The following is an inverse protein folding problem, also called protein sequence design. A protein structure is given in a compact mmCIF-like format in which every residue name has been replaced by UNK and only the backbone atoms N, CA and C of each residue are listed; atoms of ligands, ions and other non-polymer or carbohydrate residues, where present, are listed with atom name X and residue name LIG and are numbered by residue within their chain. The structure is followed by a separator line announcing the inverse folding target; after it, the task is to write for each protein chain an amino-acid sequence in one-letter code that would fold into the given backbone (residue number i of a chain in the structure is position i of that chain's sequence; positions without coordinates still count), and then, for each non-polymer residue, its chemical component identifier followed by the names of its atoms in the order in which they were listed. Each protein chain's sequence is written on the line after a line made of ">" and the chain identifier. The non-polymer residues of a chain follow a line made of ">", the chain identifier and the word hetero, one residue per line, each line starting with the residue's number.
data_IF_190274865237
#
_entry.id   IF_190274865237
#
_cell.length_a   1.000
_cell.length_b   1.000
_cell.length_c   1.000
_cell.angle_alpha   90.00
_cell.angle_beta   90.00
_cell.angle_gamma   90.00
#
_symmetry.space_group_name_H-M   'P 1'
#
loop_
_entity.id
_entity.type
_entity.pdbx_description
1 polymer ?
#
# COMPACT_ATOMS: atom_id res chain seq x y z
N UNK A 1 -7.19 19.87 20.16
CA UNK A 1 -6.77 18.77 19.85
C UNK A 1 -7.39 17.59 18.65
N UNK A 2 -8.53 18.53 18.62
CA UNK A 2 -9.47 17.91 17.27
C UNK A 2 -9.16 18.00 16.08
N UNK A 3 -8.34 18.54 15.63
CA UNK A 3 -7.66 19.09 14.58
C UNK A 3 -6.67 18.49 13.85
N UNK A 4 -5.51 18.17 14.96
CA UNK A 4 -4.36 17.48 15.18
C UNK A 4 -4.55 16.01 14.82
N UNK A 5 -5.34 15.43 16.38
CA UNK A 5 -5.92 14.22 15.74
C UNK A 5 -6.16 13.93 14.76
N UNK A 6 -6.89 14.17 13.90
CA UNK A 6 -8.08 14.18 12.63
C UNK A 6 -6.75 13.95 11.73
N UNK A 7 -5.81 15.29 11.76
CA UNK A 7 -4.45 15.41 10.76
C UNK A 7 -3.22 14.28 10.83
N UNK A 8 -3.13 13.69 12.35
CA UNK A 8 -2.04 12.83 12.44
C UNK A 8 -2.44 11.40 12.11
N UNK A 9 -3.63 11.02 12.40
CA UNK A 9 -4.43 10.03 12.27
C UNK A 9 -5.49 9.57 11.77
N UNK A 10 -5.38 10.09 10.25
CA UNK A 10 -6.35 10.17 9.62
C UNK A 10 -6.16 8.71 9.26
N UNK A 11 -4.79 8.03 8.87
CA UNK A 11 -4.80 7.07 7.81
C UNK A 11 -5.55 5.59 8.55
N UNK A 12 -5.62 5.68 10.32
CA UNK A 12 -6.34 5.11 11.18
C UNK A 12 -7.88 4.41 10.45
N UNK A 13 -8.28 5.78 10.34
CA UNK A 13 -10.02 5.47 9.69
C UNK A 13 -9.85 5.57 8.08
N UNK A 14 -8.43 6.23 7.65
CA UNK A 14 -8.98 5.92 6.17
C UNK A 14 -8.73 4.67 5.95
N UNK A 15 -7.95 3.80 6.00
CA UNK A 15 -7.12 2.72 5.50
C UNK A 15 -8.07 1.65 5.66
N UNK A 16 -8.76 1.43 7.19
CA UNK A 16 -10.08 0.26 6.55
C UNK A 16 -10.99 0.89 5.90
N UNK A 17 -11.48 2.07 5.64
CA UNK A 17 -12.05 2.60 4.66
C UNK A 17 -11.36 2.02 3.09
N UNK A 18 -10.80 2.48 2.71
CA UNK A 18 -10.12 2.24 1.20
C UNK A 18 -10.27 0.61 0.98
N UNK A 19 -9.48 -0.23 2.17
CA UNK A 19 -10.06 -2.07 2.34
C UNK A 19 -11.53 -2.27 1.80
N UNK A 20 -12.40 -1.41 2.98
CA UNK A 20 -13.60 -1.61 2.50
C UNK A 20 -14.67 -1.36 0.99
N UNK A 21 -14.02 -0.11 0.80
CA UNK A 21 -14.54 0.33 -1.03
C UNK A 21 -13.64 -0.43 -1.50
N UNK A 22 -12.72 -1.20 -1.74
CA UNK A 22 -11.59 -2.02 -2.55
C UNK A 22 -13.20 -3.29 -2.77
N UNK A 23 -13.10 -3.59 -1.40
CA UNK A 23 -13.72 -5.39 -0.99
C UNK A 23 -15.61 -4.99 -2.51
N UNK A 24 -15.59 -3.84 -1.80
CA UNK A 24 -17.40 -3.37 -1.94
C UNK A 24 -17.32 -3.43 -3.98
N UNK A 25 -16.18 -2.59 -4.53
CA UNK A 25 -16.49 -2.51 -5.54
C UNK A 25 -15.72 -3.93 -6.06
N UNK A 26 -15.04 -4.64 -5.82
CA UNK A 26 -15.10 -6.11 -6.36
C UNK A 26 -15.80 -6.76 -6.50
N UNK A 27 -16.88 -7.07 -4.93
CA UNK A 27 -17.72 -7.33 -4.75
C UNK A 27 -19.06 -7.11 -6.15
N UNK A 28 -18.81 -5.73 -6.44
CA UNK A 28 -20.21 -5.56 -6.83
C UNK A 28 -19.90 -6.04 -8.64
N UNK A 29 -18.75 -5.35 -9.32
CA UNK A 29 -18.03 -6.29 -10.41
C UNK A 29 -18.77 -7.83 -10.49
N UNK A 30 -17.92 -8.78 -9.30
CA UNK A 30 -18.30 -9.98 -9.54
C UNK A 30 -19.70 -10.44 -9.60
N UNK A 31 -20.55 -9.80 -9.00
CA UNK A 31 -21.90 -9.97 -8.82
C UNK A 31 -22.42 -9.38 -9.92
N UNK A 32 -22.18 -8.38 -10.79
CA UNK A 32 -22.57 -8.12 -11.93
C UNK A 32 -22.36 -8.68 -12.89
N UNK A 33 -20.86 -9.33 -13.15
CA UNK A 33 -20.33 -10.68 -14.26
C UNK A 33 -21.44 -11.90 -13.77
N UNK A 34 -21.69 -12.45 -12.50
CA UNK A 34 -22.40 -13.54 -12.00
C UNK A 34 -24.19 -13.10 -12.99
N UNK A 35 -24.83 -11.74 -12.68
CA UNK A 35 -25.98 -11.19 -13.35
C UNK A 35 -26.25 -11.61 -14.89
N UNK A 36 -25.00 -11.26 -15.53
CA UNK A 36 -25.20 -10.71 -16.80
C UNK A 36 -24.73 -12.57 -17.45
N UNK A 37 -24.67 -13.37 -16.63
CA UNK A 37 -24.21 -14.89 -16.83
C UNK A 37 -25.42 -15.26 -16.84
N UNK A 38 -26.26 -15.03 -15.72
CA UNK A 38 -27.58 -15.60 -15.91
C UNK A 38 -28.62 -15.09 -16.72
N UNK A 39 -28.38 -13.61 -16.68
CA UNK A 39 -29.31 -13.30 -17.99
C UNK A 39 -28.97 -13.62 -19.41
N UNK A 40 -28.23 -14.27 -19.58
CA UNK A 40 -27.84 -14.43 -21.07
C UNK A 40 -28.21 -16.21 -21.18
N UNK A 41 -28.10 -17.23 -19.95
CA UNK A 41 -28.75 -18.30 -19.51
C UNK A 41 -30.09 -18.26 -19.77
N UNK A 42 -31.17 -17.68 -18.99
CA UNK A 42 -32.28 -17.03 -18.98
C UNK A 42 -32.90 -17.17 -20.38
N UNK A 43 -32.27 -16.29 -21.19
CA UNK A 43 -32.20 -15.66 -22.33
C UNK A 43 -32.54 -16.61 -23.68
N UNK A 44 -31.28 -17.14 -23.35
CA UNK A 44 -31.21 -18.85 -24.28
C UNK A 44 -32.40 -20.04 -23.88
N UNK A 45 -32.70 -19.75 -22.40
CA UNK A 45 -33.76 -20.70 -22.45
C UNK A 45 -35.32 -19.96 -22.64
N UNK A 46 -35.44 -18.85 -22.97
CA UNK A 46 -36.70 -18.51 -23.41
C UNK A 46 -36.42 -18.77 -24.94
N UNK A 47 -35.67 -18.43 -25.33
CA UNK A 47 -35.67 -18.47 -26.94
C UNK A 47 -36.00 -20.16 -27.15
N UNK A 48 -35.55 -21.53 -26.36
CA UNK A 48 -35.98 -22.32 -26.36
C UNK A 48 -37.61 -22.77 -26.45
N UNK A 49 -38.12 -21.91 -25.84
CA UNK A 49 -39.72 -21.63 -25.33
C UNK A 49 -40.11 -21.94 -26.47
N UNK A 50 -40.97 -22.46 -27.07
CA UNK A 50 -42.17 -21.89 -28.23
C UNK A 50 -43.08 -20.96 -27.59
N UNK A 51 -43.74 -19.87 -28.48
CA UNK A 51 -44.42 -18.70 -28.33
C UNK A 51 -45.61 -18.84 -28.57
N UNK A 52 -46.32 -20.38 -29.06
CA UNK A 52 -47.10 -20.65 -29.30
C UNK A 52 -48.29 -21.61 -28.40
N UNK A 53 -47.75 -21.94 -27.16
CA UNK A 53 -48.47 -22.83 -26.38
C UNK A 53 -48.34 -23.98 -26.75
N UNK A 54 -47.36 -24.43 -27.59
CA UNK A 54 -46.67 -25.92 -27.97
C UNK A 54 -46.26 -26.47 -26.73
N UNK A 55 -46.66 -27.72 -26.84
CA UNK A 55 -45.73 -28.62 -25.46
C UNK A 55 -44.16 -28.11 -25.89
N UNK A 56 -43.45 -28.13 -24.68
CA UNK A 56 -42.13 -28.27 -24.59
C UNK A 56 -41.53 -29.86 -24.38
N UNK A 57 -40.33 -30.44 -24.94
CA UNK A 57 -40.43 -32.18 -24.02
C UNK A 57 -39.38 -31.59 -23.21
N UNK A 58 -39.62 -32.56 -21.95
CA UNK A 58 -39.21 -31.96 -20.81
C UNK A 58 -37.83 -32.35 -20.67
N UNK A 59 -37.10 -33.24 -21.64
CA UNK A 59 -35.81 -33.57 -21.75
C UNK A 59 -35.02 -32.22 -21.86
N UNK A 60 -35.72 -31.43 -22.85
CA UNK A 60 -35.07 -30.53 -23.42
C UNK A 60 -34.52 -29.03 -22.14
N UNK A 61 -35.78 -29.21 -21.76
CA UNK A 61 -35.44 -27.63 -20.38
C UNK A 61 -34.91 -29.01 -19.13
N UNK A 62 -34.70 -29.96 -18.52
CA UNK A 62 -34.35 -30.56 -17.69
C UNK A 62 -32.42 -30.48 -18.36
N UNK A 63 -32.20 -30.54 -19.36
CA UNK A 63 -30.58 -30.48 -19.73
C UNK A 63 -29.74 -28.98 -18.87
N UNK A 64 -31.10 -28.04 -19.18
CA UNK A 64 -30.65 -26.50 -18.46
C UNK A 64 -30.62 -26.35 -17.31
N UNK A 65 -31.35 -26.95 -16.45
CA UNK A 65 -31.70 -26.86 -14.85
C UNK A 65 -30.53 -26.74 -14.16
N UNK A 66 -29.59 -28.03 -14.58
CA UNK A 66 -28.27 -28.14 -13.41
C UNK A 66 -27.29 -27.00 -13.84
N UNK A 67 -27.34 -26.41 -14.91
CA UNK A 67 -26.51 -25.42 -15.29
C UNK A 67 -27.00 -24.26 -14.68
N UNK A 68 -28.31 -24.12 -14.44
CA UNK A 68 -28.69 -22.73 -13.79
C UNK A 68 -28.59 -22.45 -12.31
N UNK A 69 -28.90 -23.80 -11.81
CA UNK A 69 -28.83 -24.26 -10.46
C UNK A 69 -27.36 -23.92 -9.91
N UNK A 70 -26.39 -24.93 -10.63
CA UNK A 70 -24.92 -23.90 -10.49
C UNK A 70 -24.31 -22.85 -10.44
N UNK A 71 -25.37 -21.71 -11.10
CA UNK A 71 -24.87 -20.90 -11.22
C UNK A 71 -25.81 -19.76 -10.03
N UNK A 72 -26.88 -20.32 -9.72
CA UNK A 72 -27.37 -19.61 -8.25
C UNK A 72 -26.80 -19.69 -6.88
N UNK A 73 -26.55 -21.18 -6.74
CA UNK A 73 -25.21 -21.59 -5.80
C UNK A 73 -24.18 -20.74 -5.92
N UNK A 74 -23.37 -20.76 -7.60
CA UNK A 74 -21.85 -19.93 -7.22
C UNK A 74 -22.28 -18.68 -6.41
N UNK A 75 -23.34 -17.91 -7.03
CA UNK A 75 -23.70 -16.49 -7.03
C UNK A 75 -24.08 -16.64 -5.08
N UNK A 76 -24.75 -17.07 -5.13
CA UNK A 76 -25.04 -17.38 -3.46
C UNK A 76 -23.69 -17.61 -2.73
N UNK A 77 -23.29 -18.24 -2.73
CA UNK A 77 -21.64 -18.78 -1.86
C UNK A 77 -20.75 -17.68 -1.73
N UNK A 78 -20.64 -16.94 -3.15
CA UNK A 78 -19.46 -15.73 -3.37
C UNK A 78 -20.48 -14.57 -2.53
N UNK A 79 -21.87 -13.94 -3.01
CA UNK A 79 -22.47 -13.29 -1.94
C UNK A 79 -22.36 -13.56 -0.85
N UNK A 80 -22.70 -14.75 0.24
CA UNK A 80 -22.27 -14.79 1.45
C UNK A 80 -20.87 -14.63 1.99
N UNK A 81 -19.73 -15.22 1.32
CA UNK A 81 -18.38 -14.68 1.41
C UNK A 81 -17.75 -13.56 0.98
N UNK A 82 -19.00 -12.49 0.42
CA UNK A 82 -18.68 -11.08 -0.14
C UNK A 82 -18.74 -10.24 1.31
N UNK A 83 -20.08 -10.48 1.82
CA UNK A 83 -20.55 -10.08 2.66
C UNK A 83 -20.24 -9.86 4.27
N UNK A 84 -19.94 -11.35 4.39
CA UNK A 84 -18.96 -11.76 5.51
C UNK A 84 -17.65 -10.98 5.56
N UNK A 85 -16.98 -10.95 4.22
CA UNK A 85 -16.05 -9.90 4.59
C UNK A 85 -15.82 -8.66 4.33
N UNK A 86 -16.80 -8.03 3.88
CA UNK A 86 -17.18 -6.37 4.64
C UNK A 86 -17.70 -6.15 5.79
N UNK A 87 -18.65 -6.93 6.24
CA UNK A 87 -18.69 -7.01 7.97
C UNK A 87 -17.62 -7.26 8.42
N UNK A 88 -16.77 -7.68 8.30
CA UNK A 88 -15.43 -8.08 9.58
C UNK A 88 -14.75 -7.12 9.24
N UNK A 89 -14.81 -6.04 7.95
CA UNK A 89 -14.30 -4.95 7.73
C UNK A 89 -14.74 -3.63 8.28
N UNK A 90 -16.29 -3.63 8.23
CA UNK A 90 -16.69 -2.72 9.16
C UNK A 90 -16.67 -2.88 10.81
N UNK A 91 -16.30 -4.32 10.96
CA UNK A 91 -16.22 -3.99 12.82
C UNK A 91 -15.09 -3.89 12.93
N UNK A 92 -13.81 -4.00 12.15
CA UNK A 92 -12.37 -3.45 12.37
C UNK A 92 -12.32 -1.76 12.32
N UNK A 93 -13.45 -1.21 10.91
CA UNK A 93 -13.88 0.23 11.39
C UNK A 93 -14.56 0.83 12.77
N UNK A 94 -15.44 0.03 13.38
CA UNK A 94 -16.00 0.40 14.09
C UNK A 94 -15.54 0.08 15.78
N UNK A 95 -14.25 -0.65 15.96
CA UNK A 95 -13.19 -0.86 16.72
C UNK A 95 -12.55 0.47 17.18
N UNK A 96 -11.79 0.76 15.54
CA UNK A 96 -11.09 1.83 15.54
C UNK A 96 -11.88 3.11 15.91
N UNK A 97 -13.15 3.32 15.48
CA UNK A 97 -13.90 4.67 16.29
C UNK A 97 -14.07 4.45 17.64
N UNK A 98 -14.28 3.55 18.13
CA UNK A 98 -14.93 3.32 19.91
C UNK A 98 -13.36 3.24 20.02
N UNK A 99 -11.94 3.59 19.43
CA UNK A 99 -10.25 3.41 19.95
C UNK A 99 -10.85 5.22 20.42
N UNK A 100 -10.97 6.13 19.54
CA UNK A 100 -11.03 7.92 19.65
C UNK A 100 -12.09 7.87 20.47
N UNK A 101 -13.03 7.44 20.54
CA UNK A 101 -14.11 7.86 21.19
C UNK A 101 -13.65 7.77 22.75
N UNK A 102 -13.10 6.59 23.01
CA UNK A 102 -12.84 6.67 24.85
C UNK A 102 -11.82 7.64 24.81
N UNK A 103 -11.50 7.70 23.88
CA UNK A 103 -10.29 9.71 24.20
C UNK A 103 -11.14 10.47 24.10
N UNK A 104 -12.36 11.12 23.00
CA UNK A 104 -12.75 12.04 23.27
C UNK A 104 -13.67 11.98 24.57
N UNK A 105 -14.45 10.94 25.12
CA UNK A 105 -14.80 10.72 26.21
C UNK A 105 -14.06 10.67 27.82
N UNK A 106 -12.97 10.70 27.65
CA UNK A 106 -11.62 10.61 28.87
C UNK A 106 -11.89 11.84 29.76
N UNK A 107 -12.29 11.33 31.38
CA UNK A 107 -12.37 12.51 32.06
C UNK A 107 -11.69 12.91 33.02
N UNK A 108 -10.65 11.88 33.17
CA UNK A 108 -9.66 11.54 34.55
C UNK A 108 -8.54 11.86 33.61
N UNK A 109 -7.27 12.52 34.02
CA UNK A 109 -6.32 12.65 33.71
C UNK A 109 -5.28 11.51 33.55
N UNK A 110 -5.22 9.97 34.45
CA UNK A 110 -4.78 8.90 33.71
C UNK A 110 -5.38 8.27 32.94
N UNK A 111 -6.72 8.46 32.56
CA UNK A 111 -7.67 8.13 31.21
C UNK A 111 -6.62 8.60 30.02
N UNK A 112 -6.51 10.21 30.10
CA UNK A 112 -5.80 10.89 28.96
C UNK A 112 -4.31 10.48 28.86
N UNK A 113 -3.42 10.12 30.11
CA UNK A 113 -2.18 9.96 30.41
C UNK A 113 -1.99 8.11 29.29
N UNK A 114 -2.89 7.56 29.90
CA UNK A 114 -2.94 6.50 29.14
C UNK A 114 -3.46 6.29 27.29
N UNK A 115 -3.97 7.15 27.33
CA UNK A 115 -4.53 7.22 25.53
C UNK A 115 -3.37 7.45 24.85
N UNK A 116 -2.46 8.95 25.46
CA UNK A 116 -1.48 9.59 25.15
C UNK A 116 -0.79 8.82 24.67
N UNK A 117 -0.16 7.71 25.71
CA UNK A 117 0.65 6.72 25.61
C UNK A 117 0.62 5.76 24.40
N UNK A 118 -0.79 4.62 24.36
CA UNK A 118 -1.09 3.90 23.32
C UNK A 118 -1.29 4.93 22.05
N UNK A 119 -1.53 5.98 21.53
CA UNK A 119 -1.21 6.87 20.64
C UNK A 119 0.16 7.08 20.29
N UNK A 120 1.02 6.97 20.92
CA UNK A 120 2.43 7.36 20.33
C UNK A 120 3.30 5.50 20.63
N UNK A 121 2.69 4.94 21.12
CA UNK A 121 3.16 3.24 20.73
C UNK A 121 2.56 3.41 19.26
N UNK A 122 1.13 3.44 19.29
CA UNK A 122 0.89 3.69 17.77
C UNK A 122 1.43 3.88 16.34
N UNK A 123 1.93 5.98 16.55
CA UNK A 123 2.47 5.71 15.63
C UNK A 123 4.01 5.87 15.38
N UNK A 124 4.46 4.71 16.79
CA UNK A 124 5.84 4.25 16.25
C UNK A 124 5.19 2.81 15.73
N UNK A 125 4.69 2.07 15.56
CA UNK A 125 4.12 1.18 15.48
C UNK A 125 4.04 1.17 13.51
N UNK A 126 3.65 2.21 13.45
CA UNK A 126 3.13 2.49 11.95
C UNK A 126 4.25 3.20 11.49
N UNK A 127 5.06 3.68 11.67
CA UNK A 127 6.83 4.13 11.59
C UNK A 127 7.56 2.85 11.56
N UNK A 128 7.73 2.09 12.26
CA UNK A 128 8.55 0.41 11.88
C UNK A 128 8.07 0.11 10.83
N UNK A 129 6.36 0.20 10.43
CA UNK A 129 5.70 -0.57 9.76
C UNK A 129 6.09 0.13 8.01
N UNK A 130 6.49 0.99 7.83
CA UNK A 130 6.75 1.63 6.97
C UNK A 130 8.14 1.66 6.60
N UNK A 131 8.98 1.86 7.64
CA UNK A 131 10.58 1.90 7.08
C UNK A 131 10.72 0.47 6.73
N UNK A 132 9.69 -0.44 7.06
CA UNK A 132 10.38 -1.83 6.92
C UNK A 132 10.76 -2.62 7.99
N UNK A 133 10.54 -2.24 9.15
CA UNK A 133 10.77 -2.71 10.15
C UNK A 133 9.48 -3.73 10.66
N UNK A 134 9.01 -4.85 10.00
CA UNK A 134 8.10 -5.23 10.25
C UNK A 134 7.45 -6.12 11.16
N UNK A 135 8.82 -6.84 11.53
CA UNK A 135 8.82 -7.55 13.06
C UNK A 135 8.83 -7.29 14.31
N UNK A 136 9.50 -5.90 14.38
CA UNK A 136 9.70 -5.08 15.16
C UNK A 136 8.23 -4.48 15.45
N UNK A 137 8.01 -4.07 14.20
CA UNK A 137 6.36 -3.48 14.42
C UNK A 137 5.44 -4.19 14.82
N UNK A 138 4.97 -5.39 14.45
CA UNK A 138 4.00 -6.82 15.20
C UNK A 138 4.57 -6.76 16.24
N UNK A 139 5.62 -6.98 16.92
CA UNK A 139 5.63 -7.54 18.53
C UNK A 139 5.42 -6.20 19.64
N UNK A 140 5.84 -5.16 18.66
CA UNK A 140 5.20 -3.65 19.77
C UNK A 140 3.80 -3.68 19.80
N UNK A 141 2.81 -4.40 18.54
CA UNK A 141 1.67 -4.11 18.48
C UNK A 141 1.31 -5.32 19.23
N UNK A 142 1.59 -6.14 19.17
CA UNK A 142 1.55 -7.41 20.39
C UNK A 142 1.38 -6.99 21.67
N UNK A 143 2.44 -6.85 22.39
CA UNK A 143 3.46 -6.24 23.70
C UNK A 143 2.35 -5.30 24.44
N UNK A 144 1.91 -4.16 23.37
CA UNK A 144 0.49 -2.90 23.90
C UNK A 144 -0.83 -4.15 23.19
N UNK A 145 -0.81 -4.25 22.99
CA UNK A 145 -2.18 -4.94 22.85
C UNK A 145 -3.17 -3.99 21.48
N UNK A 146 -2.25 -3.50 20.32
CA UNK A 146 -2.71 -2.19 19.50
C UNK A 146 -3.08 -2.92 18.51
N UNK A 147 -3.18 -4.22 18.09
CA UNK A 147 -3.01 -4.82 16.81
C UNK A 147 -4.83 -4.54 16.01
N UNK A 148 -5.46 -4.64 16.91
CA UNK A 148 -6.68 -4.12 16.28
C UNK A 148 -6.81 -2.63 15.98
N UNK A 149 -5.98 -1.78 16.41
CA UNK A 149 -6.17 -0.59 15.72
C UNK A 149 -5.06 -0.19 14.69
N UNK A 150 -3.81 -0.92 14.67
CA UNK A 150 -2.68 -1.26 13.77
C UNK A 150 -3.33 -1.67 12.32
N UNK A 151 -2.25 -1.01 11.14
CA UNK A 151 -2.54 -1.83 9.83
C UNK A 151 -2.20 -3.13 9.62
N UNK A 152 -2.10 -3.89 10.24
CA UNK A 152 -1.06 -5.12 10.38
C UNK A 152 -1.30 -5.70 8.87
N UNK A 153 -2.17 -6.21 8.57
CA UNK A 153 -2.48 -6.93 7.09
C UNK A 153 -2.09 -6.29 6.31
N UNK A 154 -2.19 -4.41 5.70
CA UNK A 154 -1.55 -3.89 4.87
C UNK A 154 0.06 -4.27 4.92
N UNK A 155 0.35 -3.90 5.84
CA UNK A 155 2.04 -4.13 5.66
C UNK A 155 2.31 -5.60 5.64
N UNK A 156 1.60 -6.48 6.19
CA UNK A 156 1.94 -7.50 5.87
C UNK A 156 1.88 -8.45 4.04
N UNK A 157 0.68 -7.81 3.59
CA UNK A 157 1.02 -7.45 2.27
C UNK A 157 2.48 -6.51 1.99
N UNK A 158 2.57 -5.21 1.61
CA UNK A 158 3.72 -5.06 1.88
C UNK A 158 4.66 -5.88 2.21
N UNK A 159 4.63 -6.24 3.35
CA UNK A 159 5.63 -7.20 3.59
C UNK A 159 6.34 -8.19 2.55
N UNK A 160 5.10 -9.01 2.00
CA UNK A 160 5.27 -9.90 0.83
C UNK A 160 5.32 -9.18 -0.17
N UNK A 161 5.40 -8.18 -0.78
CA UNK A 161 5.99 -7.73 -1.75
C UNK A 161 7.83 -7.40 -1.80
N UNK A 162 7.45 -6.44 -0.67
CA UNK A 162 8.94 -6.26 -0.51
C UNK A 162 10.07 -7.45 -0.75
N UNK A 163 9.98 -8.91 0.45
CA UNK A 163 10.09 -9.95 0.12
C UNK A 163 10.73 -11.10 -0.94
N UNK A 164 10.03 -10.77 -1.66
CA UNK A 164 9.80 -11.22 -3.12
C UNK A 164 10.93 -9.92 -3.67
N UNK A 165 10.77 -8.96 -3.84
CA UNK A 165 11.62 -7.89 -4.62
C UNK A 165 13.06 -8.31 -4.38
N UNK A 166 13.46 -8.62 -2.86
CA UNK A 166 14.78 -8.80 -1.87
C UNK A 166 14.83 -9.99 -2.60
N UNK A 167 14.37 -11.10 -2.90
CA UNK A 167 14.26 -12.59 -3.97
C UNK A 167 14.48 -12.28 -4.91
N UNK A 168 14.78 -11.47 -5.70
CA UNK A 168 14.29 -11.00 -7.00
C UNK A 168 13.45 -11.90 -7.70
N UNK A 169 12.31 -12.06 -7.05
CA UNK A 169 10.74 -12.31 -7.35
C UNK A 169 10.15 -11.28 -7.63
N UNK A 170 9.49 -11.06 -8.71
CA UNK A 170 8.50 -9.97 -9.45
C UNK A 170 6.86 -10.92 -9.03
N UNK A 171 6.57 -11.77 -9.09
CA UNK A 171 5.19 -12.24 -8.84
C UNK A 171 4.94 -11.51 -7.59
N UNK A 172 4.72 -11.40 -6.93
CA UNK A 172 4.32 -10.68 -5.33
C UNK A 172 3.69 -9.01 -5.84
N UNK A 173 4.82 -8.47 -6.43
CA UNK A 173 4.77 -7.19 -7.01
C UNK A 173 3.87 -6.36 -7.90
N UNK A 174 3.98 -7.87 -9.03
CA UNK A 174 2.54 -7.60 -10.09
C UNK A 174 1.26 -7.98 -9.98
N UNK A 175 1.08 -8.85 -8.97
CA UNK A 175 -0.43 -9.27 -8.28
C UNK A 175 -0.46 -8.27 -7.57
N UNK A 176 0.25 -7.47 -6.68
CA UNK A 176 -0.02 -6.48 -5.85
C UNK A 176 -0.41 -5.37 -7.45
N UNK A 177 0.36 -5.22 -8.39
CA UNK A 177 0.04 -3.94 -9.52
C UNK A 177 -1.34 -4.42 -9.90
N UNK A 178 -1.55 -5.62 -9.89
CA UNK A 178 -2.69 -5.80 -10.71
C UNK A 178 -3.63 -5.58 -9.94
N UNK A 179 -4.33 -5.57 -8.73
CA UNK A 179 -5.17 -5.37 -7.24
C UNK A 179 -5.59 -4.13 -7.45
N UNK A 180 -4.07 -3.39 -7.61
CA UNK A 180 -3.93 -1.92 -7.85
C UNK A 180 -4.22 -1.00 -8.38
N UNK A 181 -4.32 -1.99 -10.32
CA UNK A 181 -4.30 -0.93 -11.41
C UNK A 181 -5.02 0.21 -11.30
N UNK A 182 -6.29 -0.01 -11.02
CA UNK A 182 -6.97 1.28 -11.25
C UNK A 182 -6.80 2.87 -10.52
N UNK A 183 -6.20 2.58 -9.17
CA UNK A 183 -5.60 3.24 -8.19
C UNK A 183 -4.31 3.80 -8.95
N UNK A 184 -3.15 3.12 -9.40
CA UNK A 184 -1.88 3.37 -10.03
C UNK A 184 -2.36 4.14 -11.17
N UNK A 185 -3.12 3.72 -11.95
CA UNK A 185 -3.64 4.50 -13.35
C UNK A 185 -4.22 5.87 -12.82
N UNK A 186 -4.79 5.91 -11.63
CA UNK A 186 -5.53 7.51 -11.11
C UNK A 186 -4.32 8.49 -11.25
N UNK A 187 -3.39 7.83 -10.15
CA UNK A 187 -2.59 8.23 -9.22
C UNK A 187 -1.22 8.88 -10.63
N UNK A 188 -1.01 8.35 -11.82
CA UNK A 188 -0.20 8.73 -12.60
C UNK A 188 0.92 7.79 -12.71
N UNK A 189 0.97 6.62 -11.71
CA UNK A 189 2.44 6.05 -11.65
C UNK A 189 3.05 5.59 -12.80
N UNK A 190 4.34 5.29 -12.63
CA UNK A 190 5.09 4.60 -13.52
C UNK A 190 5.37 3.47 -13.45
N UNK A 191 5.34 2.81 -11.81
CA UNK A 191 5.94 1.77 -10.95
C UNK A 191 5.48 0.18 -12.07
N UNK A 192 4.60 0.23 -12.27
CA UNK A 192 4.01 -0.83 -13.45
C UNK A 192 5.02 -0.77 -14.60
N UNK A 193 5.83 0.12 -14.74
CA UNK A 193 6.40 0.08 -16.55
C UNK A 193 7.81 -0.29 -16.02
N UNK A 194 8.24 -0.13 -14.79
CA UNK A 194 9.48 -0.44 -13.83
C UNK A 194 9.62 -1.67 -13.71
N UNK A 195 8.54 -2.21 -13.05
CA UNK A 195 8.79 -3.58 -13.15
C UNK A 195 8.36 -4.45 -14.26
N UNK A 196 7.55 -3.87 -15.00
CA UNK A 196 7.93 -4.41 -16.38
C UNK A 196 9.50 -4.71 -17.45
N UNK A 197 9.97 -3.45 -17.51
CA UNK A 197 11.13 -2.98 -17.62
C UNK A 197 12.06 -4.25 -16.66
N UNK A 198 12.05 -4.70 -15.52
CA UNK A 198 12.68 -5.64 -14.60
C UNK A 198 12.52 -6.94 -15.10
N UNK A 199 11.34 -7.70 -15.13
CA UNK A 199 10.73 -8.55 -15.94
C UNK A 199 11.75 -8.76 -17.88
N UNK A 200 11.92 -7.66 -17.87
CA UNK A 200 13.15 -7.71 -19.43
C UNK A 200 14.27 -7.85 -19.08
N UNK A 201 14.66 -7.14 -17.95
CA UNK A 201 16.21 -7.31 -17.97
C UNK A 201 16.72 -8.52 -17.34
N UNK A 202 15.90 -9.14 -16.26
CA UNK A 202 15.84 -10.41 -15.90
C UNK A 202 15.49 -11.39 -17.06
N UNK A 203 14.81 -11.55 -18.30
CA UNK A 203 14.83 -12.11 -19.52
C UNK A 203 16.22 -12.18 -20.23
N UNK A 204 16.78 -10.66 -20.55
CA UNK A 204 17.84 -10.45 -20.86
C UNK A 204 19.46 -10.97 -20.23
N UNK A 205 19.35 -11.43 -18.73
CA UNK A 205 20.19 -12.00 -17.80
C UNK A 205 20.02 -13.51 -18.42
N UNK A 206 18.94 -14.43 -18.83
CA UNK A 206 19.21 -15.56 -18.71
C UNK A 206 19.33 -15.85 -20.49
N UNK A 207 19.49 -14.47 -20.79
CA UNK A 207 19.68 -15.16 -22.62
C UNK A 207 18.65 -14.97 -23.68
N UNK A 208 17.42 -14.96 -22.72
CA UNK A 208 16.56 -14.93 -23.46
C UNK A 208 15.87 -14.35 -24.28
N UNK A 209 16.83 -13.12 -25.34
CA UNK A 209 16.37 -12.08 -26.26
C UNK A 209 15.08 -11.93 -27.11
N UNK A 210 15.01 -13.65 -27.83
CA UNK A 210 13.32 -13.34 -28.30
C UNK A 210 12.44 -13.00 -27.60
N UNK A 211 12.49 -13.88 -26.36
CA UNK A 211 11.30 -13.50 -25.53
C UNK A 211 11.25 -12.65 -25.06
N UNK A 212 12.23 -11.53 -24.66
CA UNK A 212 12.51 -10.29 -24.04
C UNK A 212 11.61 -8.88 -25.37
N UNK A 213 12.29 -9.37 -26.34
CA UNK A 213 11.54 -8.59 -27.56
C UNK A 213 10.01 -8.93 -27.25
N UNK A 214 9.94 -9.86 -27.50
CA UNK A 214 8.11 -10.23 -27.33
C UNK A 214 7.77 -9.81 -26.05
N UNK A 215 8.12 -9.63 -25.35
CA UNK A 215 7.50 -8.99 -23.60
C UNK A 215 7.33 -7.60 -23.97
N UNK A 216 8.65 -6.94 -24.67
CA UNK A 216 8.78 -5.42 -24.59
C UNK A 216 7.65 -4.63 -25.76
N UNK A 217 7.46 -5.20 -26.87
CA UNK A 217 6.06 -5.28 -27.39
C UNK A 217 4.72 -5.53 -27.12
N UNK A 218 4.84 -6.57 -26.48
CA UNK A 218 3.63 -6.89 -25.89
C UNK A 218 2.71 -5.85 -24.32
N UNK A 219 3.77 -5.45 -23.73
CA UNK A 219 3.73 -4.18 -22.65
C UNK A 219 3.93 -3.06 -23.18
N UNK A 220 4.36 -2.63 -24.12
CA UNK A 220 4.59 -1.25 -24.35
C UNK A 220 4.72 -0.87 -26.22
N UNK A 221 4.27 -2.11 -26.84
CA UNK A 221 3.23 -1.98 -28.31
C UNK A 221 2.57 -0.77 -28.52
N UNK A 222 1.31 -0.30 -27.66
CA UNK A 222 0.65 0.85 -27.05
C UNK A 222 0.96 1.97 -27.40
N UNK A 223 2.19 2.55 -26.60
CA UNK A 223 2.81 3.84 -26.28
C UNK A 223 3.58 4.14 -27.83
N UNK A 224 3.16 5.41 -28.03
CA UNK A 224 3.33 5.58 -29.18
C UNK A 224 4.82 6.49 -28.95
N UNK A 225 5.06 6.82 -30.41
CA UNK A 225 6.91 6.90 -30.33
C UNK A 225 7.48 8.18 -29.55
N UNK A 226 6.87 9.59 -29.76
CA UNK A 226 6.89 10.48 -28.39
C UNK A 226 6.71 10.46 -27.29
N UNK A 227 6.17 9.03 -26.47
CA UNK A 227 6.29 8.73 -25.34
C UNK A 227 7.16 7.95 -24.60
N UNK A 228 7.94 7.37 -25.60
CA UNK A 228 9.67 6.07 -25.67
C UNK A 228 10.20 7.61 -25.51
N UNK A 229 10.45 8.65 -25.95
CA UNK A 229 11.03 9.76 -25.68
C UNK A 229 11.44 10.10 -24.67
N UNK A 230 10.17 10.94 -23.77
CA UNK A 230 10.31 10.97 -22.28
C UNK A 230 10.85 10.19 -21.66
N UNK A 231 10.88 8.67 -21.44
CA UNK A 231 11.06 8.00 -20.37
C UNK A 231 12.31 6.98 -20.79
N UNK A 232 13.56 7.36 -20.10
CA UNK A 232 15.00 7.01 -20.44
C UNK A 232 15.13 5.94 -20.35
N UNK A 233 14.36 4.85 -19.47
CA UNK A 233 14.52 3.71 -18.78
C UNK A 233 13.71 2.88 -20.03
N UNK A 234 12.81 2.95 -21.18
CA UNK A 234 12.23 1.82 -21.96
C UNK A 234 12.96 2.76 -23.22
N UNK A 235 14.23 3.75 -23.41
CA UNK A 235 15.16 3.38 -24.28
C UNK A 235 16.35 2.44 -24.43
N UNK A 236 16.61 2.58 -22.86
CA UNK A 236 17.91 1.75 -22.73
C UNK A 236 17.62 0.48 -22.45
N UNK A 237 16.01 0.16 -22.31
CA UNK A 237 15.98 -1.25 -22.25
C UNK A 237 15.89 -1.74 -23.87
N UNK A 238 15.32 -1.02 -25.23
CA UNK A 238 15.34 -1.20 -26.31
C UNK A 238 16.74 -1.88 -26.74
N UNK A 239 17.56 -0.14 -26.16
CA UNK A 239 19.09 -0.33 -27.02
C UNK A 239 19.43 -1.74 -26.23
N UNK A 240 19.62 -2.08 -25.19
CA UNK A 240 19.95 -3.22 -24.18
C UNK A 240 19.45 -4.58 -25.21
N UNK A 241 18.21 -4.75 -25.38
CA UNK A 241 17.87 -5.82 -26.29
C UNK A 241 18.27 -5.39 -27.73
N UNK A 242 19.03 -4.64 -28.22
CA UNK A 242 19.38 -3.98 -29.93
C UNK A 242 20.88 -4.85 -29.77
N UNK A 243 21.30 -3.94 -28.64
CA UNK A 243 22.94 -4.71 -28.04
C UNK A 243 23.05 -6.16 -27.80
N UNK A 244 22.32 -6.67 -27.52
CA UNK A 244 22.51 -8.25 -26.79
C UNK A 244 22.95 -8.18 -26.03
N UNK A 245 23.61 -9.30 -24.92
CA UNK A 245 24.03 -9.54 -24.00
C UNK A 245 25.78 -9.64 -24.12
N UNK A 246 26.30 -8.77 -25.31
CA UNK A 246 27.80 -8.53 -25.41
C UNK A 246 27.77 -7.32 -24.56
N UNK A 247 28.80 -7.80 -23.21
CA UNK A 247 28.62 -6.61 -22.26
C UNK A 247 29.51 -5.56 -22.82
N UNK A 248 29.40 -5.08 -24.00
CA UNK A 248 30.65 -3.97 -24.53
C UNK A 248 30.15 -2.42 -24.22
N UNK A 249 28.77 -2.42 -23.31
CA UNK A 249 28.35 -0.88 -23.49
C UNK A 249 28.61 -0.63 -21.95
N UNK A 250 29.22 0.28 -21.08
CA UNK A 250 29.26 0.83 -19.76
C UNK A 250 28.07 1.23 -19.20
N UNK A 251 26.99 1.60 -20.38
CA UNK A 251 25.77 2.20 -20.25
C UNK A 251 24.70 1.51 -19.66
N UNK A 252 25.12 -0.10 -19.99
CA UNK A 252 23.86 -1.17 -19.60
C UNK A 252 24.41 -1.61 -18.20
N UNK A 253 25.49 -1.89 -17.99
CA UNK A 253 25.60 -2.22 -16.39
C UNK A 253 25.19 -2.17 -15.58
N UNK A 254 24.67 -0.37 -15.39
CA UNK A 254 24.68 -0.09 -14.24
C UNK A 254 22.46 -1.18 -14.07
N UNK A 255 21.75 -1.51 -15.59
CA UNK A 255 20.77 -1.81 -15.64
C UNK A 255 20.28 -3.04 -15.11
N UNK A 256 21.98 -3.82 -14.74
CA UNK A 256 21.82 -5.29 -14.09
C UNK A 256 22.29 -5.19 -12.91
N UNK A 257 22.14 -3.81 -12.64
CA UNK A 257 22.90 -3.82 -10.94
C UNK A 257 21.88 -4.12 -9.52
N UNK A 258 22.62 -4.62 -8.66
CA UNK A 258 21.56 -4.92 -7.47
C UNK A 258 21.15 -3.94 -6.75
N UNK A 259 21.44 -2.88 -6.93
CA UNK A 259 20.84 -1.20 -6.73
C UNK A 259 19.48 -0.89 -7.08
N UNK A 260 19.57 -1.86 -8.45
CA UNK A 260 17.98 -1.55 -8.89
C UNK A 260 17.13 -1.99 -8.25
N UNK A 261 17.31 -3.55 -7.64
CA UNK A 261 16.20 -4.29 -6.81
C UNK A 261 15.91 -3.30 -5.48
N UNK A 262 16.96 -2.44 -4.86
CA UNK A 262 16.61 -1.43 -3.98
C UNK A 262 16.03 -0.46 -4.28
N UNK A 263 16.36 0.14 -5.29
CA UNK A 263 15.30 1.35 -6.35
C UNK A 263 14.52 1.33 -6.08
N UNK A 264 13.82 0.10 -6.38
CA UNK A 264 12.33 -0.87 -6.80
C UNK A 264 11.67 -0.99 -5.69
N UNK A 265 12.45 -1.49 -4.56
CA UNK A 265 11.30 -0.98 -2.92
C UNK A 265 11.43 -0.18 -2.55
N UNK A 266 12.37 1.06 -2.69
CA UNK A 266 11.69 2.27 -2.22
C UNK A 266 10.72 2.87 -3.01
N UNK A 267 10.78 2.58 -4.17
CA UNK A 267 9.40 2.96 -4.82
C UNK A 267 8.29 2.43 -4.79
N UNK A 268 8.28 0.81 -4.47
CA UNK A 268 7.31 0.58 -4.24
C UNK A 268 6.34 0.59 -2.58
N UNK A 269 7.58 1.55 -1.63
CA UNK A 269 6.96 1.70 -0.78
C UNK A 269 6.22 3.19 -0.30
N UNK A 270 7.15 3.97 -1.49
CA UNK A 270 6.18 5.39 -1.99
C UNK A 270 5.08 4.86 -2.26
N UNK A 271 4.92 3.95 -3.05
CA UNK A 271 3.98 3.72 -4.56
C UNK A 271 2.33 2.83 -3.11
N UNK A 272 2.57 2.19 -2.32
CA UNK A 272 1.66 1.96 -1.32
C UNK A 272 1.43 2.47 -0.73
N UNK A 273 2.06 3.67 -0.09
CA UNK A 273 1.35 4.80 0.51
C UNK A 273 0.56 5.36 -0.12
N UNK A 274 0.83 6.10 -1.40
CA UNK A 274 0.18 6.65 -2.39
C UNK A 274 -1.55 6.35 -2.52
N UNK A 275 -1.26 4.93 -3.03
CA UNK A 275 -2.65 4.29 -2.50
C UNK A 275 -3.29 4.47 -1.79
N UNK A 276 -2.98 4.31 -0.99
CA UNK A 276 -3.68 4.28 0.48
C UNK A 276 -3.75 6.00 0.81
N UNK A 277 -3.60 6.79 0.14
CA UNK A 277 -2.89 9.06 0.41
C UNK A 277 -3.07 8.86 2.15
N UNK A 278 -1.60 8.22 2.07
CA UNK A 278 -1.12 8.64 3.26
C UNK A 278 0.33 9.82 2.92
N UNK A 279 0.31 10.35 3.96
CA UNK A 279 1.27 11.42 3.74
C UNK A 279 2.71 10.74 3.53
N UNK A 280 4.16 11.24 2.86
CA UNK A 280 4.94 11.08 2.40
C UNK A 280 6.00 10.55 3.87
N UNK A 281 5.53 11.65 4.87
CA UNK A 281 6.34 11.32 6.02
C UNK A 281 5.08 10.66 7.25
N UNK A 282 5.65 9.92 8.23
CA UNK A 282 5.00 8.99 9.08
C UNK A 282 4.43 10.25 9.99
N UNK A 283 3.14 10.35 11.15
CA UNK A 283 2.84 11.43 11.82
C UNK A 283 4.23 11.23 13.24
N UNK A 284 4.34 10.05 13.27
CA UNK A 284 5.78 9.75 14.24
C UNK A 284 6.62 10.53 13.85
N UNK A 285 7.76 10.56 12.51
CA UNK A 285 8.46 11.84 12.24
C UNK A 285 8.10 13.40 12.23
N UNK A 286 6.75 13.18 11.60
CA UNK A 286 6.53 14.68 12.04
C UNK A 286 6.16 15.65 13.19
N UNK A 287 6.03 14.26 14.37
CA UNK A 287 5.55 15.30 16.07
C UNK A 287 7.27 15.03 16.55
N UNK A 288 7.95 14.37 15.94
CA UNK A 288 9.58 13.99 16.36
C UNK A 288 9.79 15.75 15.82
N UNK A 289 10.19 15.83 14.62
CA UNK A 289 11.11 16.85 14.06
C UNK A 289 10.30 18.04 14.59
N UNK A 290 8.78 18.21 14.75
CA UNK A 290 8.01 19.67 15.66
C UNK A 290 8.74 19.43 17.11
N UNK A 291 8.98 18.56 17.72
CA UNK A 291 9.56 18.55 19.27
C UNK A 291 10.79 18.79 18.96
N UNK A 292 11.72 18.71 18.22
CA UNK A 292 12.96 18.56 18.06
C UNK A 292 13.14 20.04 17.30
N UNK A 293 12.49 21.31 16.70
CA UNK A 293 12.56 22.16 16.33
C UNK A 293 12.14 23.10 17.34
N UNK A 294 10.91 22.64 18.35
CA UNK A 294 10.69 23.40 19.64
C UNK A 294 11.67 23.73 20.44
N UNK A 295 12.58 22.29 20.21
CA UNK A 295 13.92 22.32 21.35
C UNK A 295 15.02 22.89 20.89
N UNK A 296 14.91 22.97 19.51
CA UNK A 296 16.16 23.79 18.81
C UNK A 296 16.57 24.68 18.97
N UNK A 297 17.73 25.21 19.61
CA UNK A 297 18.24 27.11 19.40
C UNK A 297 19.48 27.22 18.65
N UNK A 298 19.37 28.61 18.28
CA UNK A 298 20.99 29.09 17.12
C UNK A 298 22.35 28.41 17.89
N UNK A 299 22.23 27.91 19.23
CA UNK A 299 23.93 27.51 20.18
C UNK A 299 23.40 26.09 19.54
N UNK A 300 22.67 25.37 19.23
CA UNK A 300 23.05 23.37 18.83
C UNK A 300 23.82 23.33 18.16
N UNK A 301 24.82 22.36 18.34
CA UNK A 301 25.67 22.56 17.65
C UNK A 301 25.91 20.38 17.52
N UNK A 302 26.47 19.36 16.93
CA UNK A 302 26.86 18.53 16.88
C UNK A 302 27.61 18.39 17.63
N UNK A 303 27.18 17.58 18.49
CA UNK A 303 28.09 16.51 19.59
C UNK A 303 28.47 15.24 19.13
N UNK A 304 29.53 15.11 19.46
CA UNK A 304 30.02 14.13 19.65
C UNK A 304 30.26 12.72 20.75
N UNK A 305 29.98 13.66 22.27
CA UNK A 305 29.47 12.83 23.35
C UNK A 305 28.07 12.55 23.18
N UNK A 306 27.85 11.04 23.93
CA UNK A 306 26.74 10.52 24.25
C UNK A 306 25.84 10.94 25.41
N UNK A 307 27.09 12.00 26.36
CA UNK A 307 26.71 12.28 27.42
C UNK A 307 25.99 13.86 27.47
N UNK A 308 25.60 14.68 26.22
CA UNK A 308 25.20 15.56 25.71
C UNK A 308 24.30 15.86 26.72
N UNK A 309 24.03 16.64 27.25
CA UNK A 309 22.38 17.13 28.37
C UNK A 309 22.00 17.69 26.92
N UNK A 310 22.11 18.15 26.38
CA UNK A 310 21.13 18.57 25.40
C UNK A 310 20.29 18.15 24.16
N UNK A 311 19.24 17.72 24.25
CA UNK A 311 18.89 16.40 23.39
C UNK A 311 18.70 16.80 21.76
N UNK A 312 19.00 18.24 21.59
CA UNK A 312 19.09 18.31 19.97
C UNK A 312 20.59 18.50 19.51
N UNK A 313 21.58 18.56 20.70
CA UNK A 313 22.99 18.08 20.25
C UNK A 313 23.29 16.76 20.50
N UNK A 314 22.54 15.82 20.88
CA UNK A 314 22.77 14.39 20.94
C UNK A 314 23.25 13.87 19.57
N UNK A 315 24.23 12.71 19.49
CA UNK A 315 24.48 12.14 17.95
C UNK A 315 22.91 11.56 17.23
N UNK A 316 22.33 10.84 17.84
CA UNK A 316 21.30 9.94 17.92
C UNK A 316 20.56 11.37 16.80
N UNK A 317 20.25 12.34 17.06
CA UNK A 317 19.39 13.24 17.17
C UNK A 317 19.58 14.57 16.14
N UNK A 318 20.81 14.73 16.27
CA UNK A 318 21.54 15.74 15.54
C UNK A 318 20.87 16.27 14.04
N UNK A 319 21.24 14.83 13.42
CA UNK A 319 20.88 14.57 12.17
C UNK A 319 19.50 14.86 11.79
N UNK A 320 18.34 14.17 12.44
CA UNK A 320 17.18 14.90 12.51
C UNK A 320 16.65 16.12 12.62
N UNK A 321 17.60 17.27 13.28
CA UNK A 321 17.45 18.28 13.29
C UNK A 321 18.09 19.27 12.38
N UNK A 322 18.72 18.88 11.43
CA UNK A 322 18.96 19.49 10.32
C UNK A 322 17.95 19.89 9.48
N UNK A 323 17.97 21.35 8.57
CA UNK A 323 17.30 21.64 8.54
C UNK A 323 15.75 22.25 8.83
N UNK A 324 15.84 21.63 10.50
CA UNK A 324 14.75 22.51 10.74
C UNK A 324 14.93 24.09 11.45
N UNK A 325 13.25 24.55 11.53
CA UNK A 325 13.32 25.87 12.19
C UNK A 325 13.70 25.89 13.61
N UNK A 326 14.27 27.03 13.76
CA UNK A 326 14.86 27.49 15.30
C UNK A 326 13.75 28.13 15.88
N UNK A 327 13.53 27.43 17.39
CA UNK A 327 12.37 28.73 18.28
C UNK A 327 13.57 30.05 18.80
N UNK A 328 12.28 30.83 17.84
CA UNK A 328 12.55 32.20 18.68
C UNK A 328 12.17 32.28 19.85
N UNK A 329 13.26 31.93 21.22
CA UNK A 329 12.39 32.93 22.66
C UNK A 329 13.72 33.82 22.70
N UNK A 330 12.92 34.78 22.97
CA UNK A 330 13.39 35.99 23.63
C UNK A 330 13.24 36.31 25.39
N UNK A 331 12.89 35.14 25.99
CA UNK A 331 13.25 35.03 27.45
C UNK A 331 12.86 33.60 27.50
N UNK A 332 13.93 33.21 28.29
CA UNK A 332 13.94 32.17 29.34
C UNK A 332 13.21 32.39 30.23
N UNK A 333 12.11 31.52 30.79
CA UNK A 333 11.24 30.96 31.56
C UNK A 333 11.86 30.06 32.66
N UNK A 334 12.74 29.78 33.86
CA UNK A 334 12.82 28.94 34.50
C UNK A 334 11.39 28.42 35.20
N UNK A 335 11.29 27.32 35.41
CA UNK A 335 9.91 27.09 36.14
C UNK A 335 10.65 25.96 37.10
N UNK A 336 10.66 26.58 38.58
CA UNK A 336 11.67 25.84 39.67
C UNK A 336 9.81 24.79 40.09
N UNK A 337 10.32 23.47 39.70
CA UNK A 337 9.19 22.91 40.05
C UNK A 337 9.87 22.34 41.93
N UNK A 338 9.08 22.88 42.29
CA UNK A 338 9.72 22.60 44.03
C UNK A 338 9.45 20.76 44.26
N UNK A 339 10.56 20.18 44.76
CA UNK A 339 10.73 18.90 44.96
C UNK A 339 9.62 18.77 46.37
#
# INVERSE_FOLDING_TARGET
>A
MTNEVKSLEYSVLKIPYEILNKRFRSSQKEIDKLNHKFEVAAKALDQQIPKDNEPVPLEDVEKHVPAVAERIRAIHTNLVQSVVGEISVAEDMERRLQYFQKAETAQHPAEHGAFKKERIDRMIIEHLYRTGCFKTASMLADSCKLKPVCNDLVYEEVRRVEDGLRNHDLNPCLDWIFDNRSKLRRLQSDFEMDIRIQECIEMMRDNRKVEAMKWVRKCFGHIGNGQWEKRPNLKQVAGMIAAGNKSVYKSYRKMYGEDRWEALIQKFRMESERVFMLSQQSAFSTCLQTGIAALKTPCCMKSVDTNCRCSVCHPDVYDLAEGLPIRHSTQSSVIWDEI
#
